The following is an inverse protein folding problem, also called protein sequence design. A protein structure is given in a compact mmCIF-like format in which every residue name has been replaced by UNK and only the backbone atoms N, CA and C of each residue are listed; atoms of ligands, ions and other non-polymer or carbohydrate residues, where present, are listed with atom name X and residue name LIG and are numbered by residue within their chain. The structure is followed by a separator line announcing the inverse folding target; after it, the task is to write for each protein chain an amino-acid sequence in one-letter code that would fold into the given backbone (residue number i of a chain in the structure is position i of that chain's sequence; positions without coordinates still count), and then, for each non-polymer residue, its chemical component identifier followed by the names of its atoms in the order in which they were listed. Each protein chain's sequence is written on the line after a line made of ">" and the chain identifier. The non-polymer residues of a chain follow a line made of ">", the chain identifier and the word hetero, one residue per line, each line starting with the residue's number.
data_IF_974049531566
#
_entry.id   IF_974049531566
#
_cell.length_a   1.000
_cell.length_b   1.000
_cell.length_c   1.000
_cell.angle_alpha   90.00
_cell.angle_beta   90.00
_cell.angle_gamma   90.00
#
_symmetry.space_group_name_H-M   'P 1'
#
loop_
_entity.id
_entity.type
_entity.pdbx_description
1 polymer ?
#
# COMPACT_ATOMS: atom_id res chain seq x y z
N UNK A 1 -7.55 6.61 -10.92
CA UNK A 1 -8.96 6.21 -11.58
C UNK A 1 -9.10 7.01 -12.89
N UNK A 2 -8.58 8.53 -12.96
CA UNK A 2 -9.20 9.49 -13.66
C UNK A 2 -7.97 9.28 -15.01
N UNK A 3 -6.72 9.00 -14.50
CA UNK A 3 -6.25 8.25 -15.64
C UNK A 3 -6.90 6.61 -16.63
N UNK A 4 -7.39 5.71 -15.83
CA UNK A 4 -7.79 4.88 -16.38
C UNK A 4 -9.29 5.42 -17.11
N UNK A 5 -10.01 6.27 -17.05
CA UNK A 5 -11.16 6.98 -17.41
C UNK A 5 -10.61 7.20 -18.70
N UNK A 6 -9.19 7.81 -19.26
CA UNK A 6 -8.90 8.13 -20.01
C UNK A 6 -8.18 7.06 -21.02
N UNK A 7 -8.73 5.64 -20.56
CA UNK A 7 -8.03 4.46 -21.28
C UNK A 7 -6.96 3.97 -21.37
N UNK A 8 -6.05 4.68 -20.00
CA UNK A 8 -4.54 4.02 -20.04
C UNK A 8 -4.94 3.34 -18.78
N UNK A 9 -4.01 2.11 -18.93
CA UNK A 9 -3.25 1.34 -17.90
C UNK A 9 -2.83 1.76 -16.96
N UNK A 10 -3.16 1.57 -15.57
CA UNK A 10 -2.21 2.78 -14.98
C UNK A 10 -1.82 1.19 -13.71
N UNK A 11 -0.36 1.44 -13.56
CA UNK A 11 0.01 0.67 -12.23
C UNK A 11 0.49 1.12 -10.93
N UNK A 12 -0.58 0.96 -10.02
CA UNK A 12 -0.35 1.72 -9.07
C UNK A 12 1.05 0.88 -8.06
N UNK A 13 1.57 2.25 -7.34
CA UNK A 13 2.94 1.72 -6.29
C UNK A 13 2.71 2.49 -5.41
N UNK A 14 3.06 1.90 -4.08
CA UNK A 14 3.07 2.53 -2.85
C UNK A 14 4.66 2.68 -2.29
N UNK A 15 4.75 3.84 -1.74
CA UNK A 15 6.01 3.60 -1.33
C UNK A 15 5.80 3.10 0.43
N UNK A 16 6.78 2.39 0.72
CA UNK A 16 7.08 1.89 2.36
C UNK A 16 5.84 0.59 2.79
N UNK A 17 5.86 0.64 3.98
CA UNK A 17 5.38 -0.62 4.73
C UNK A 17 3.60 -0.08 4.89
N UNK A 18 3.02 -0.08 4.11
CA UNK A 18 1.81 0.48 4.02
C UNK A 18 0.10 -0.54 2.83
N UNK A 19 -0.75 -1.52 4.01
CA UNK A 19 -1.22 -2.58 3.67
C UNK A 19 -2.90 -1.67 2.92
N UNK A 20 -3.38 -0.74 3.78
CA UNK A 20 -4.50 -0.05 3.63
C UNK A 20 -4.75 0.68 2.41
N UNK A 21 -3.71 1.51 1.84
CA UNK A 21 -4.07 2.29 0.57
C UNK A 21 -3.46 1.52 -0.90
N UNK A 22 -3.06 0.61 -0.65
CA UNK A 22 -2.96 -0.22 -1.35
C UNK A 22 -4.04 -1.18 -1.88
N UNK A 23 -5.24 -0.87 -0.77
CA UNK A 23 -6.28 -1.29 -1.22
C UNK A 23 -7.33 -0.75 -2.01
N UNK A 24 -7.15 0.67 -1.58
CA UNK A 24 -7.79 1.81 -2.54
C UNK A 24 -7.07 1.80 -3.88
N UNK A 25 -5.56 2.21 -3.82
CA UNK A 25 -5.13 2.25 -5.34
C UNK A 25 -5.78 0.63 -5.94
N UNK A 26 -6.00 -0.15 -5.70
CA UNK A 26 -6.29 -1.21 -6.40
C UNK A 26 -7.57 -1.48 -7.01
N UNK A 27 -8.52 -0.15 -5.55
CA UNK A 27 -9.94 -0.49 -6.52
C UNK A 27 -10.00 0.68 -7.64
N UNK A 28 -8.90 1.82 -7.21
CA UNK A 28 -8.65 3.11 -8.32
C UNK A 28 -8.41 2.83 -9.83
N UNK A 29 -7.18 1.72 -9.55
CA UNK A 29 -6.60 1.37 -10.51
C UNK A 29 -6.78 0.16 -11.67
N UNK A 30 -8.26 -0.78 -10.91
CA UNK A 30 -8.50 -2.33 -11.02
C UNK A 30 -7.04 -2.80 -11.59
N UNK A 31 -5.79 -2.70 -10.93
CA UNK A 31 -5.07 -3.47 -11.00
C UNK A 31 -4.03 -3.12 -9.58
N UNK A 32 -3.69 -4.54 -9.28
CA UNK A 32 -3.09 -4.53 -7.50
C UNK A 32 -2.51 -3.15 -7.80
N UNK A 33 -2.21 -3.24 -6.66
CA UNK A 33 -1.03 -1.78 -5.96
C UNK A 33 0.11 -2.55 -5.43
N UNK A 34 1.59 -2.26 -5.79
CA UNK A 34 2.59 -3.03 -4.96
C UNK A 34 3.16 -2.01 -4.50
N UNK A 35 4.04 -2.79 -3.29
CA UNK A 35 4.77 -1.75 -2.36
C UNK A 35 6.56 -1.99 -2.75
N UNK A 36 6.81 -0.12 -2.50
CA UNK A 36 7.76 -0.09 -3.09
C UNK A 36 8.81 0.16 -1.80
N UNK A 37 9.66 -0.75 -0.99
CA UNK A 37 9.92 -0.49 0.14
C UNK A 37 11.22 -1.26 0.06
N UNK A 38 12.57 0.38 1.32
CA UNK A 38 13.70 0.15 0.53
C UNK A 38 13.97 -0.56 2.09
N UNK A 39 12.99 -0.83 3.11
CA UNK A 39 13.59 -1.17 4.20
C UNK A 39 13.32 -2.91 4.44
N UNK A 40 12.12 -3.83 3.49
CA UNK A 40 11.87 -5.02 3.51
C UNK A 40 13.07 -5.62 2.27
N UNK A 41 13.37 -4.58 1.94
CA UNK A 41 13.74 -5.10 0.72
C UNK A 41 14.99 -4.30 -0.32
N UNK A 42 16.01 -4.82 -0.93
CA UNK A 42 17.05 -4.59 -1.12
C UNK A 42 16.60 -3.05 -2.50
N UNK A 43 17.71 -2.21 -2.52
CA UNK A 43 17.23 -1.50 -3.56
C UNK A 43 17.28 -1.74 -5.18
N UNK A 44 18.07 -2.88 -5.14
CA UNK A 44 18.12 -3.50 -6.56
C UNK A 44 16.87 -4.18 -6.88
N UNK A 45 15.93 -4.79 -5.32
CA UNK A 45 14.82 -5.83 -5.29
C UNK A 45 13.80 -4.97 -6.20
N UNK A 46 13.83 -3.81 -5.34
CA UNK A 46 12.36 -2.20 -5.40
C UNK A 46 12.85 -2.36 -6.77
N UNK A 47 13.58 -2.30 -7.71
CA UNK A 47 13.57 -1.81 -8.78
C UNK A 47 13.85 -2.66 -9.73
N UNK A 48 13.85 -4.33 -9.81
CA UNK A 48 13.06 -5.77 -10.53
C UNK A 48 11.36 -5.20 -9.96
N UNK A 49 10.80 -4.83 -8.98
CA UNK A 49 9.69 -5.22 -8.73
C UNK A 49 9.15 -3.87 -9.56
N UNK A 50 9.45 -2.46 -9.59
CA UNK A 50 9.06 -1.77 -10.35
C UNK A 50 8.59 -1.84 -11.34
N UNK A 51 9.75 -2.36 -12.27
CA UNK A 51 10.42 -3.54 -13.51
C UNK A 51 9.06 -3.92 -14.08
N UNK A 52 9.10 -5.04 -13.25
CA UNK A 52 8.13 -6.19 -13.34
C UNK A 52 6.66 -6.12 -13.55
N UNK A 53 6.41 -5.23 -12.77
CA UNK A 53 5.39 -4.66 -12.26
C UNK A 53 4.64 -3.37 -13.49
N UNK A 54 5.18 -2.98 -13.51
CA UNK A 54 5.33 -1.32 -14.36
C UNK A 54 5.14 -2.14 -16.25
N UNK A 55 5.60 -3.40 -16.06
CA UNK A 55 5.89 -3.55 -17.83
C UNK A 55 4.14 -3.88 -18.37
N UNK A 56 4.17 -3.30 -19.28
CA UNK A 56 2.62 -3.09 -19.96
C UNK A 56 1.88 -2.26 -19.47
N UNK A 57 2.15 -1.24 -18.38
CA UNK A 57 1.36 -0.33 -18.25
C UNK A 57 1.74 0.94 -19.14
N UNK A 58 0.30 1.86 -19.07
CA UNK A 58 1.03 3.04 -20.05
C UNK A 58 1.48 4.24 -18.78
N UNK A 59 0.99 4.06 -17.57
CA UNK A 59 1.74 4.80 -16.40
C UNK A 59 1.46 3.96 -15.31
N UNK A 60 2.72 4.41 -14.63
CA UNK A 60 2.99 4.34 -13.47
C UNK A 60 2.70 5.18 -12.39
N UNK A 61 2.37 5.28 -10.97
CA UNK A 61 1.77 6.12 -10.37
C UNK A 61 1.85 5.60 -9.09
N UNK A 62 3.40 5.81 -8.07
CA UNK A 62 3.75 5.83 -6.58
C UNK A 62 3.01 6.59 -5.83
N UNK A 63 2.59 6.53 -4.95
CA UNK A 63 1.95 7.32 -3.60
C UNK A 63 3.03 7.41 -2.49
N UNK A 64 3.12 8.35 -2.10
CA UNK A 64 5.01 8.15 -1.11
C UNK A 64 3.63 8.17 0.51
N UNK A 65 4.65 8.01 1.43
CA UNK A 65 4.50 7.50 2.67
C UNK A 65 4.70 8.94 3.50
N UNK A 66 4.10 9.41 4.67
CA UNK A 66 4.11 10.51 5.66
C UNK A 66 4.99 11.53 4.52
N UNK A 67 5.62 12.58 4.90
CA UNK A 67 6.22 13.55 4.24
C UNK A 67 7.46 12.79 3.40
N UNK A 68 7.96 13.98 1.81
CA UNK A 68 8.36 13.12 1.01
C UNK A 68 10.20 12.93 1.45
N UNK A 69 10.53 13.66 2.56
CA UNK A 69 11.83 13.23 3.32
C UNK A 69 12.11 12.14 4.18
N UNK A 70 10.66 11.88 4.37
CA UNK A 70 10.51 11.00 5.86
C UNK A 70 10.86 9.80 5.79
N UNK A 71 12.11 9.32 6.43
CA UNK A 71 12.41 7.91 6.74
C UNK A 71 12.46 7.51 7.52
N UNK A 72 13.33 6.36 7.92
CA UNK A 72 13.91 5.50 9.23
C UNK A 72 15.06 6.20 9.75
N UNK A 73 15.74 6.53 8.61
CA UNK A 73 17.19 7.34 9.09
C UNK A 73 16.95 8.07 8.29
N UNK A 74 16.95 9.67 8.62
CA UNK A 74 16.64 10.65 7.56
C UNK A 74 15.92 10.44 6.42
N UNK A 75 16.50 10.67 5.13
CA UNK A 75 16.00 10.10 4.29
C UNK A 75 15.97 8.75 3.45
N UNK A 76 16.56 8.03 4.30
CA UNK A 76 16.58 6.22 3.83
C UNK A 76 15.12 5.53 4.40
N UNK A 77 14.78 5.01 3.51
CA UNK A 77 13.14 4.20 3.35
C UNK A 77 12.23 5.09 2.72
N UNK A 78 12.35 6.40 2.47
CA UNK A 78 11.38 7.88 2.50
C UNK A 78 11.16 8.03 0.41
N UNK A 79 9.88 8.56 0.86
CA UNK A 79 9.46 8.65 -0.53
C UNK A 79 10.68 9.28 -1.82
N UNK A 80 11.39 9.94 -0.86
CA UNK A 80 12.35 10.54 -2.14
C UNK A 80 13.03 9.79 -2.48
N UNK A 81 13.73 9.06 -1.77
CA UNK A 81 14.63 7.88 -1.71
C UNK A 81 14.12 7.12 -2.81
N UNK A 82 12.72 6.50 -3.27
CA UNK A 82 12.23 5.74 -3.88
C UNK A 82 12.79 6.47 -5.40
N UNK A 83 11.63 7.79 -5.20
CA UNK A 83 12.11 8.83 -6.12
C UNK A 83 13.28 9.08 -7.16
N UNK A 84 14.49 9.16 -6.60
CA UNK A 84 15.88 8.80 -6.91
C UNK A 84 16.47 7.44 -7.63
N UNK A 85 15.97 6.60 -7.00
CA UNK A 85 16.34 4.92 -6.80
C UNK A 85 15.57 5.00 -8.13
N UNK A 86 14.50 5.13 -8.77
CA UNK A 86 13.86 4.83 -9.84
C UNK A 86 14.01 5.60 -11.29
N UNK A 87 14.22 7.03 -10.27
CA UNK A 87 14.67 8.21 -11.57
C UNK A 87 13.31 8.97 -11.69
N UNK A 88 12.02 8.70 -11.10
CA UNK A 88 10.75 9.61 -11.38
C UNK A 88 10.77 10.74 -10.53
N UNK A 89 10.04 11.78 -11.78
CA UNK A 89 9.98 13.28 -10.97
C UNK A 89 8.81 12.66 -9.92
N UNK A 90 8.93 14.08 -8.99
CA UNK A 90 7.80 13.71 -7.72
C UNK A 90 6.88 15.29 -8.14
N UNK A 91 6.02 14.45 -7.95
CA UNK A 91 4.37 16.58 -8.05
C UNK A 91 3.74 16.28 -6.39
N UNK A 92 4.26 17.21 -5.85
CA UNK A 92 4.23 17.80 -4.05
C UNK A 92 2.28 18.09 -4.38
N UNK A 93 1.97 17.40 -3.34
CA UNK A 93 0.79 17.76 -2.93
C UNK A 93 1.01 17.90 -1.46
N UNK A 94 0.23 19.59 -2.24
CA UNK A 94 0.32 20.59 -0.53
C UNK A 94 -0.93 21.43 -0.10
N UNK A 95 -1.07 21.01 1.06
CA UNK A 95 -2.29 21.16 1.61
C UNK A 95 -2.22 23.45 1.50
N UNK A 96 -3.16 23.27 0.95
CA UNK A 96 -3.35 25.19 1.04
C UNK A 96 -4.34 25.45 1.96
N UNK A 97 -4.56 24.95 2.72
CA UNK A 97 -5.72 25.34 4.34
C UNK A 97 -4.84 25.99 5.14
N UNK A 98 -5.34 27.43 4.72
CA UNK A 98 -5.20 28.57 5.86
C UNK A 98 -3.37 29.00 5.26
N UNK A 99 -2.88 28.34 3.94
CA UNK A 99 -2.32 29.43 3.60
C UNK A 99 -2.22 30.11 2.40
N UNK A 100 -1.57 30.64 1.96
CA UNK A 100 -1.61 31.36 0.69
C UNK A 100 -0.47 31.52 -0.24
N UNK A 101 -0.14 32.53 -0.11
CA UNK A 101 1.40 32.53 -0.99
C UNK A 101 2.68 32.53 -0.20
N UNK A 102 2.34 32.13 1.01
CA UNK A 102 3.15 31.51 2.40
C UNK A 102 4.13 30.20 2.03
N UNK A 103 3.24 29.69 0.84
CA UNK A 103 3.77 28.21 0.36
C UNK A 103 4.98 28.07 -0.46
N UNK A 104 5.36 29.75 -0.97
CA UNK A 104 6.38 29.49 -1.97
C UNK A 104 7.78 29.52 -1.26
N UNK A 105 7.95 29.48 -0.08
CA UNK A 105 9.17 29.29 0.71
C UNK A 105 9.23 28.03 1.01
N UNK A 106 8.14 27.19 1.12
CA UNK A 106 7.77 26.19 1.18
C UNK A 106 8.19 24.71 -0.05
N UNK A 107 7.73 25.41 -0.71
CA UNK A 107 7.56 24.20 -2.47
C UNK A 107 9.22 24.76 -3.16
N UNK A 108 10.08 26.13 -2.40
CA UNK A 108 11.16 26.60 -3.08
C UNK A 108 12.42 25.96 -2.06
N UNK A 109 12.08 25.55 -0.88
CA UNK A 109 12.54 24.40 -0.51
C UNK A 109 12.54 23.41 -0.45
N UNK A 110 11.08 22.34 -0.82
CA UNK A 110 11.31 21.39 -1.26
C UNK A 110 11.91 20.70 -2.36
N UNK A 111 12.17 21.89 -3.28
CA UNK A 111 12.67 21.61 -4.93
C UNK A 111 14.64 22.03 -4.55
N UNK A 112 14.60 22.55 -3.67
CA UNK A 112 16.40 22.86 -3.17
C UNK A 112 16.96 21.93 -2.48
N UNK A 113 15.94 21.24 -1.34
CA UNK A 113 16.65 20.57 -0.29
C UNK A 113 17.75 19.67 -0.92
N UNK A 114 17.38 18.50 -2.00
CA UNK A 114 17.80 17.90 -2.19
C UNK A 114 18.14 17.79 -3.91
N UNK A 115 19.22 17.54 -4.44
CA UNK A 115 19.91 18.41 -5.72
C UNK A 115 18.87 16.65 -6.74
N UNK A 116 18.95 15.74 -6.16
CA UNK A 116 19.11 14.28 -6.86
C UNK A 116 17.51 13.95 -6.70
N UNK A 117 16.91 15.41 -6.13
CA UNK A 117 15.11 14.75 -6.02
C UNK A 117 14.11 15.99 -6.86
N UNK A 118 13.77 15.46 -7.98
CA UNK A 118 13.21 16.08 -8.84
C UNK A 118 11.53 16.68 -8.76
N UNK A 119 11.23 17.82 -8.07
CA UNK A 119 9.85 18.14 -8.12
C UNK A 119 9.83 18.76 -9.11
N UNK A 120 8.47 17.94 -9.79
CA UNK A 120 8.52 18.19 -11.31
C UNK A 120 7.12 18.88 -11.46
N UNK A 121 5.92 19.34 -10.17
CA UNK A 121 5.24 19.99 -10.37
C UNK A 121 4.40 20.16 -8.75
N UNK A 122 3.32 20.69 -8.56
CA UNK A 122 2.58 21.10 -7.47
C UNK A 122 0.85 20.62 -7.92
N UNK A 123 0.16 20.11 -7.00
CA UNK A 123 -0.93 20.38 -6.96
C UNK A 123 -1.54 20.49 -5.17
N UNK A 124 -2.22 21.73 -5.55
CA UNK A 124 -2.95 21.79 -4.02
C UNK A 124 -3.97 21.20 -3.63
N UNK A 125 -4.14 21.21 -2.20
CA UNK A 125 -5.30 20.58 -1.84
C UNK A 125 -5.96 22.01 -1.21
N UNK A 126 -7.71 21.60 -0.81
CA UNK A 126 -8.28 21.88 0.18
C UNK A 126 -8.28 23.77 -0.32
N UNK A 127 -8.31 24.26 -1.64
CA UNK A 127 -8.37 25.25 -1.64
C UNK A 127 -9.78 25.89 -1.99
N UNK A 128 -10.00 27.09 -1.11
CA UNK A 128 -11.21 28.00 -0.96
C UNK A 128 -12.02 28.24 -1.93
N UNK A 129 -11.20 29.19 -2.67
CA UNK A 129 -11.65 30.28 -3.73
C UNK A 129 -10.85 30.12 -4.99
N UNK A 130 -11.10 30.74 -6.18
CA UNK A 130 -10.56 30.83 -7.28
C UNK A 130 -9.37 32.16 -7.14
N UNK A 131 -9.63 32.85 -6.50
CA UNK A 131 -9.02 34.14 -5.70
C UNK A 131 -7.86 33.52 -5.07
N UNK A 132 -7.79 32.75 -4.45
CA UNK A 132 -6.98 32.29 -3.75
C UNK A 132 -6.10 31.13 -4.14
N UNK A 133 -6.31 30.17 -5.09
CA UNK A 133 -5.82 30.05 -6.01
C UNK A 133 -4.59 30.39 -6.80
N UNK A 134 -5.35 31.52 -7.51
CA UNK A 134 -4.09 32.59 -8.21
C UNK A 134 -3.16 32.80 -7.17
N UNK A 135 -3.09 33.37 -5.82
CA UNK A 135 -2.07 33.63 -5.29
C UNK A 135 -1.50 32.05 -4.71
N UNK A 136 -1.73 31.11 -4.88
CA UNK A 136 -0.67 29.93 -4.99
C UNK A 136 -0.15 29.24 -6.34
N UNK A 137 -0.75 29.93 -7.23
CA UNK A 137 -0.59 29.90 -8.88
C UNK A 137 1.24 30.73 -8.97
N UNK A 138 0.81 31.90 -8.62
CA UNK A 138 1.86 32.93 -8.29
C UNK A 138 3.26 32.49 -7.39
N UNK A 139 3.02 31.68 -6.48
CA UNK A 139 3.87 31.36 -5.35
C UNK A 139 4.44 29.82 -6.03
N UNK A 140 3.67 29.24 -6.73
CA UNK A 140 4.64 27.97 -7.85
C UNK A 140 5.36 29.03 -9.06
N UNK A 141 5.11 29.99 -9.39
CA UNK A 141 5.92 30.56 -10.47
C UNK A 141 7.05 31.07 -10.16
N UNK A 142 6.89 31.76 -9.15
CA UNK A 142 7.95 32.04 -7.99
C UNK A 142 9.47 31.23 -7.75
N UNK A 143 8.66 30.21 -7.10
CA UNK A 143 9.30 28.84 -6.74
C UNK A 143 10.09 28.33 -8.32
N UNK A 144 9.74 28.88 -9.54
CA UNK A 144 9.67 28.17 -10.17
C UNK A 144 9.68 26.37 -10.60
N UNK A 145 8.12 26.38 -10.13
CA UNK A 145 7.75 24.89 -10.33
C UNK A 145 6.56 24.70 -10.91
N UNK A 146 6.06 24.26 -11.70
CA UNK A 146 4.71 23.99 -12.54
C UNK A 146 3.35 23.75 -11.85
N UNK A 147 2.80 24.53 -11.59
CA UNK A 147 1.60 24.59 -11.00
C UNK A 147 0.47 23.87 -11.97
N UNK A 148 -0.04 22.46 -11.32
CA UNK A 148 -0.68 21.88 -11.97
C UNK A 148 -2.16 22.02 -11.96
N UNK A 149 -2.41 22.18 -10.63
CA UNK A 149 -3.85 22.90 -10.54
C UNK A 149 -4.08 22.40 -9.08
N UNK A 150 -5.44 22.35 -8.40
CA UNK A 150 -6.02 21.86 -7.56
C UNK A 150 -7.49 21.11 -7.04
N UNK A 151 -7.40 20.85 -5.96
CA UNK A 151 -8.41 20.01 -5.47
C UNK A 151 -9.34 21.53 -4.52
N UNK A 152 -10.13 21.36 -4.23
CA UNK A 152 -11.37 22.47 -4.25
C UNK A 152 -11.81 21.60 -2.23
N UNK A 153 -11.79 22.48 -1.12
CA UNK A 153 -12.24 21.90 -0.09
C UNK A 153 -13.95 21.38 -0.15
N UNK A 154 -13.82 20.06 -0.55
CA UNK A 154 -15.19 19.15 -0.88
C UNK A 154 -15.95 18.43 0.62
N UNK A 155 -16.77 18.49 1.06
CA UNK A 155 -17.13 17.75 2.58
C UNK A 155 -17.96 16.41 2.05
N UNK A 156 -17.90 15.19 2.94
CA UNK A 156 -18.19 14.13 2.13
C UNK A 156 -16.95 13.16 1.62
N UNK A 157 -15.96 13.72 1.12
CA UNK A 157 -14.53 13.00 0.53
C UNK A 157 -13.51 12.80 1.94
N UNK A 158 -13.94 12.30 2.84
CA UNK A 158 -13.27 11.80 4.08
C UNK A 158 -13.35 10.52 3.72
N UNK A 159 -12.36 9.87 3.80
CA UNK A 159 -12.20 8.10 3.71
C UNK A 159 -12.08 7.99 5.39
N UNK A 160 -12.81 6.92 6.06
CA UNK A 160 -12.62 6.73 7.04
C UNK A 160 -11.94 6.19 7.59
N UNK A 161 -11.18 6.56 8.62
CA UNK A 161 -9.75 5.75 9.11
C UNK A 161 -10.48 4.48 9.70
N UNK A 162 -9.60 3.78 9.55
CA UNK A 162 -9.38 2.24 10.15
C UNK A 162 -10.29 0.93 9.96
N UNK A 163 -11.51 1.13 8.92
CA UNK A 163 -12.61 0.29 9.07
C UNK A 163 -12.85 -0.42 7.71
N UNK A 164 -12.01 -0.94 6.53
CA UNK A 164 -12.43 -0.71 5.59
C UNK A 164 -11.90 -2.33 5.62
N UNK A 165 -13.16 -3.03 6.47
CA UNK A 165 -12.68 -4.70 5.55
C UNK A 165 -13.39 -4.29 4.48
N UNK A 166 -12.92 -5.82 3.43
CA UNK A 166 -13.61 -6.01 2.15
C UNK A 166 -14.81 -6.12 1.60
N UNK A 167 -15.91 -5.61 2.77
CA UNK A 167 -17.21 -6.40 2.73
C UNK A 167 -17.58 -5.70 1.18
N UNK A 168 -18.10 -6.03 0.49
CA UNK A 168 -18.99 -5.43 -0.92
C UNK A 168 -19.56 -3.84 -0.73
N UNK A 169 -19.94 -4.30 0.33
CA UNK A 169 -20.50 -2.77 0.58
C UNK A 169 -19.34 -1.61 0.82
N UNK A 170 -18.72 -2.05 1.55
CA UNK A 170 -17.71 -0.99 1.75
C UNK A 170 -16.84 -0.90 -0.21
N UNK A 171 -17.10 -2.03 -0.58
CA UNK A 171 -16.48 -1.74 -1.53
C UNK A 171 -17.18 -0.74 -2.77
N UNK A 172 -18.63 -0.72 -2.60
CA UNK A 172 -19.20 -0.27 -3.44
C UNK A 172 -19.16 1.60 -2.79
N UNK A 173 -19.67 1.79 -1.82
CA UNK A 173 -18.84 2.93 -1.25
C UNK A 173 -17.70 3.59 -1.41
N UNK A 174 -16.86 3.03 -1.26
CA UNK A 174 -15.18 3.27 -1.93
C UNK A 174 -15.38 3.60 -3.18
N UNK A 175 -16.28 2.38 -4.29
CA UNK A 175 -16.31 3.27 -5.62
C UNK A 175 -16.72 4.26 -5.70
N UNK A 176 -18.01 4.69 -5.30
CA UNK A 176 -18.55 6.05 -5.56
C UNK A 176 -17.46 7.21 -5.16
N UNK A 177 -17.08 7.09 -3.81
CA UNK A 177 -15.76 7.99 -3.43
C UNK A 177 -15.06 8.09 -4.27
N UNK A 178 -13.91 6.98 -4.49
CA UNK A 178 -12.99 7.17 -6.19
C UNK A 178 -13.72 7.45 -7.23
N UNK A 179 -14.77 7.77 -7.55
CA UNK A 179 -15.40 8.55 -8.84
C UNK A 179 -15.93 9.79 -8.35
N UNK A 180 -15.94 9.79 -7.58
CA UNK A 180 -16.00 11.52 -7.51
C UNK A 180 -14.63 12.38 -7.00
N UNK A 181 -14.09 11.08 -6.55
CA UNK A 181 -12.48 11.88 -6.26
C UNK A 181 -11.76 11.74 -7.91
N UNK A 182 -12.01 11.28 -8.61
CA UNK A 182 -11.66 11.59 -9.96
C UNK A 182 -12.03 12.58 -10.73
N UNK A 183 -13.63 12.57 -10.87
CA UNK A 183 -13.80 13.52 -11.44
C UNK A 183 -13.34 14.62 -11.29
N UNK A 184 -13.20 15.45 -9.77
CA UNK A 184 -12.47 16.33 -9.26
C UNK A 184 -11.04 16.49 -9.75
N UNK A 185 -10.41 15.48 -9.51
CA UNK A 185 -9.08 15.60 -10.79
C UNK A 185 -9.20 16.14 -11.79
N UNK A 186 -9.53 15.38 -12.54
CA UNK A 186 -10.34 15.70 -13.83
C UNK A 186 -10.98 17.13 -14.34
N UNK A 187 -11.39 17.66 -13.07
CA UNK A 187 -11.96 18.72 -13.45
C UNK A 187 -11.44 20.16 -13.12
N UNK A 188 -9.88 19.82 -12.19
CA UNK A 188 -9.45 21.12 -11.50
C UNK A 188 -7.75 20.85 -11.65
N UNK A 189 -7.02 19.22 -12.17
CA UNK A 189 -5.97 19.13 -12.31
C UNK A 189 -5.79 19.11 -13.65
N UNK A 190 -4.96 20.06 -14.12
CA UNK A 190 -4.09 19.44 -15.46
C UNK A 190 -3.38 18.18 -15.71
N UNK A 191 -4.02 17.80 -16.12
CA UNK A 191 -3.49 16.04 -16.21
C UNK A 191 -2.66 15.73 -17.34
N UNK A 192 -3.15 16.75 -18.47
CA UNK A 192 -1.99 16.44 -19.87
C UNK A 192 -1.15 17.05 -19.60
N UNK A 193 -1.03 18.28 -18.70
CA UNK A 193 0.23 19.00 -18.45
C UNK A 193 1.13 17.82 -17.60
N UNK A 194 0.64 17.06 -16.29
CA UNK A 194 1.32 16.47 -15.44
C UNK A 194 1.63 15.28 -16.73
N UNK A 195 1.23 14.64 -16.98
CA UNK A 195 1.55 13.65 -18.04
C UNK A 195 2.71 14.22 -19.16
N UNK A 196 3.20 15.13 -19.65
CA UNK A 196 4.07 15.32 -20.62
C UNK A 196 5.19 15.98 -19.72
N UNK A 197 4.88 16.57 -18.17
CA UNK A 197 6.33 17.09 -17.80
C UNK A 197 6.62 15.64 -16.62
N UNK A 198 6.00 14.27 -16.72
CA UNK A 198 7.13 13.21 -16.16
C UNK A 198 6.85 12.03 -17.23
N UNK A 199 7.10 12.86 -18.15
CA UNK A 199 7.41 11.98 -19.28
C UNK A 199 8.95 10.98 -18.94
N UNK A 200 9.01 9.96 -18.94
CA UNK A 200 10.31 9.02 -18.14
C UNK A 200 10.57 8.05 -19.30
N UNK A 201 12.04 7.79 -19.14
CA UNK A 201 12.38 6.21 -19.78
C UNK A 201 11.80 5.05 -18.74
N UNK A 202 11.23 4.10 -19.47
CA UNK A 202 11.07 2.66 -18.61
C UNK A 202 11.85 1.70 -19.82
N UNK A 203 12.16 0.65 -18.83
CA UNK A 203 12.42 0.54 -17.09
C UNK A 203 13.70 1.34 -16.76
N UNK A 204 13.33 1.51 -15.23
CA UNK A 204 14.51 2.05 -14.55
C UNK A 204 15.83 1.43 -14.93
N UNK A 205 17.04 2.04 -14.32
CA UNK A 205 18.25 1.38 -14.95
C UNK A 205 18.33 0.73 -13.02
N UNK A 206 18.85 -0.73 -13.39
CA UNK A 206 19.59 -0.60 -11.87
C UNK A 206 20.83 -0.76 -11.34
N UNK A 207 20.49 -0.16 -10.63
CA UNK A 207 22.23 0.34 -9.85
C UNK A 207 23.48 -0.87 -9.49
N UNK A 208 22.47 -2.27 -9.41
CA UNK A 208 23.77 -3.35 -9.52
C UNK A 208 22.96 -4.45 -10.71
N UNK A 209 23.54 -5.27 -11.39
CA UNK A 209 23.01 -6.25 -11.95
C UNK A 209 22.21 -6.82 -10.92
N UNK A 210 20.62 -7.14 -11.37
CA UNK A 210 19.54 -7.64 -10.28
C UNK A 210 20.09 -9.53 -10.86
N UNK A 211 20.17 -9.95 -9.21
CA UNK A 211 20.46 -11.18 -9.36
C UNK A 211 19.78 -11.92 -8.20
N UNK A 212 18.96 -12.60 -9.06
CA UNK A 212 17.48 -13.57 -8.38
C UNK A 212 17.85 -14.26 -7.00
N UNK A 213 19.78 -14.46 -7.01
CA UNK A 213 20.10 -15.62 -5.60
C UNK A 213 20.74 -14.61 -5.07
N UNK A 214 20.29 -13.25 -5.09
CA UNK A 214 21.00 -12.53 -3.27
C UNK A 214 20.38 -13.19 -2.32
N UNK A 215 20.91 -13.85 -1.71
CA UNK A 215 21.04 -14.37 -0.16
C UNK A 215 20.10 -15.56 0.20
N UNK A 216 19.85 -16.21 -1.26
CA UNK A 216 19.50 -17.32 -0.72
C UNK A 216 20.55 -18.19 -1.50
N UNK A 217 20.88 -19.11 0.02
CA UNK A 217 21.97 -20.49 -0.67
C UNK A 217 20.74 -21.45 -1.45
N UNK A 218 21.31 -21.49 -2.68
CA UNK A 218 20.90 -22.39 -3.23
C UNK A 218 19.91 -23.51 -2.88
N UNK A 219 18.56 -23.08 -2.66
CA UNK A 219 17.79 -24.02 -2.40
C UNK A 219 17.49 -24.28 -3.51
N UNK A 220 17.76 -26.31 -3.56
CA UNK A 220 17.68 -27.19 -4.45
C UNK A 220 16.00 -27.37 -4.79
N UNK A 221 15.48 -26.99 -6.31
CA UNK A 221 14.21 -26.94 -5.78
C UNK A 221 13.24 -28.37 -5.31
N UNK A 222 12.78 -28.24 -4.15
CA UNK A 222 11.90 -29.57 -3.58
C UNK A 222 11.05 -30.21 -4.79
N UNK A 223 11.17 -31.37 -5.30
CA UNK A 223 11.15 -31.88 -6.46
C UNK A 223 9.18 -31.91 -6.20
N UNK A 224 8.85 -32.12 -5.03
CA UNK A 224 7.22 -31.72 -4.76
C UNK A 224 6.52 -30.25 -4.23
N UNK A 225 6.00 -29.87 -5.05
CA UNK A 225 5.11 -28.12 -5.05
C UNK A 225 4.53 -28.09 -3.32
N UNK A 226 4.75 -27.10 -2.59
CA UNK A 226 4.07 -27.73 -1.10
C UNK A 226 3.03 -26.87 -1.48
N UNK A 227 1.76 -27.22 -0.78
CA UNK A 227 0.33 -27.09 -0.60
C UNK A 227 0.68 -25.50 0.46
N UNK A 228 -0.04 -24.36 0.04
CA UNK A 228 0.23 -23.63 1.14
C UNK A 228 -1.04 -22.93 1.06
N UNK A 229 -1.96 -22.45 2.45
CA UNK A 229 -2.85 -22.19 2.83
C UNK A 229 -2.54 -20.52 3.34
N UNK A 230 -3.33 -19.73 2.79
CA UNK A 230 -3.03 -18.26 3.48
C UNK A 230 -4.43 -17.57 3.34
N UNK A 231 -4.35 -17.50 4.64
CA UNK A 231 -5.52 -16.50 5.28
C UNK A 231 -5.79 -15.42 4.69
N UNK A 232 -7.21 -14.63 4.24
CA UNK A 232 -7.30 -13.51 2.92
C UNK A 232 -8.93 -13.42 3.56
N UNK A 233 -8.98 -12.20 4.24
CA UNK A 233 -10.56 -12.15 4.70
C UNK A 233 -10.47 -10.61 4.82
N UNK A 234 -11.49 -9.78 5.61
CA UNK A 234 -11.15 -8.53 6.89
C UNK A 234 -10.41 -8.20 7.92
N UNK A 235 -10.36 -9.57 8.34
CA UNK A 235 -9.34 -9.46 9.80
C UNK A 235 -8.03 -9.90 8.99
N UNK A 236 -7.93 -10.27 7.68
CA UNK A 236 -6.30 -10.57 7.64
C UNK A 236 -6.15 -10.46 6.21
N UNK A 237 -5.95 -9.61 6.14
CA UNK A 237 -5.66 -8.49 4.54
C UNK A 237 -4.30 -7.86 4.70
N UNK A 238 -3.40 -7.86 5.55
CA UNK A 238 -2.03 -6.90 5.44
C UNK A 238 -1.09 -7.80 5.10
N UNK A 239 -1.17 -8.30 3.27
CA UNK A 239 -0.46 -8.61 2.42
C UNK A 239 0.62 -8.00 1.51
N UNK A 240 1.87 -8.37 1.09
CA UNK A 240 2.44 -7.44 -0.02
C UNK A 240 2.51 -9.02 -1.35
N UNK A 241 1.98 -8.08 -1.84
CA UNK A 241 1.56 -9.12 -3.25
C UNK A 241 2.75 -9.71 -4.05
N UNK A 242 4.13 -9.14 -3.54
CA UNK A 242 5.14 -9.39 -3.98
C UNK A 242 5.36 -11.01 -3.03
N UNK A 243 5.01 -10.96 -1.63
CA UNK A 243 4.82 -12.32 -0.86
C UNK A 243 4.11 -13.53 -1.17
N UNK A 244 2.94 -12.84 -1.83
CA UNK A 244 2.62 -14.22 -2.61
C UNK A 244 2.81 -14.44 -3.67
N UNK A 245 3.45 -13.51 -4.52
CA UNK A 245 3.94 -13.87 -5.29
C UNK A 245 5.41 -15.01 -5.57
N UNK A 246 6.11 -14.37 -4.55
CA UNK A 246 7.40 -15.44 -3.64
C UNK A 246 7.06 -16.93 -3.41
N UNK A 247 5.77 -16.92 -2.46
CA UNK A 247 4.89 -18.32 -1.88
C UNK A 247 4.51 -19.15 -3.33
N UNK A 248 3.73 -18.50 -4.24
CA UNK A 248 3.61 -19.14 -5.60
C UNK A 248 4.49 -19.89 -6.40
N UNK A 249 5.88 -19.64 -6.49
CA UNK A 249 7.31 -19.89 -6.24
C UNK A 249 7.57 -21.66 -5.99
N UNK A 250 7.37 -21.58 -4.67
CA UNK A 250 7.27 -22.40 -3.47
C UNK A 250 6.37 -23.53 -3.73
N UNK A 251 5.19 -23.23 -4.27
CA UNK A 251 3.94 -24.07 -4.04
C UNK A 251 2.57 -23.71 -4.86
N UNK A 252 1.85 -24.38 -4.25
CA UNK A 252 0.20 -23.89 -4.82
C UNK A 252 -0.94 -23.78 -3.20
N UNK A 253 -0.93 -22.18 -3.61
CA UNK A 253 -1.88 -21.29 -2.72
C UNK A 253 -3.10 -21.48 -2.62
N UNK A 254 -3.78 -21.78 -1.42
CA UNK A 254 -5.29 -22.03 -0.91
C UNK A 254 -5.81 -20.97 -0.58
N UNK A 255 -6.85 -19.79 -0.63
CA UNK A 255 -7.05 -18.97 -0.04
C UNK A 255 -8.03 -19.30 1.03
N UNK A 256 -8.12 -19.25 2.40
CA UNK A 256 -9.20 -19.31 3.12
C UNK A 256 -9.80 -18.53 4.20
N UNK A 257 -11.23 -18.15 4.58
CA UNK A 257 -11.45 -16.87 5.72
C UNK A 257 -11.50 -17.47 6.80
N UNK A 258 -10.73 -17.21 7.41
CA UNK A 258 -10.99 -17.47 9.08
C UNK A 258 -12.09 -17.13 9.44
N UNK A 259 -12.92 -15.79 9.24
CA UNK A 259 -13.80 -15.06 9.51
C UNK A 259 -15.24 -15.40 8.67
N UNK A 260 -15.34 -15.73 7.32
CA UNK A 260 -16.51 -16.03 6.95
C UNK A 260 -16.87 -17.79 6.89
N UNK A 261 -15.98 -18.62 7.30
CA UNK A 261 -16.66 -19.97 7.50
C UNK A 261 -16.06 -21.10 6.25
N UNK A 262 -14.70 -20.84 5.87
CA UNK A 262 -13.68 -22.14 5.27
C UNK A 262 -13.14 -22.58 6.31
N UNK A 263 -13.12 -23.94 6.23
CA UNK A 263 -11.83 -24.76 7.10
C UNK A 263 -10.72 -24.87 6.86
N UNK A 264 -9.52 -25.37 7.41
CA UNK A 264 -8.43 -25.35 6.91
C UNK A 264 -8.23 -25.59 6.19
N UNK A 265 -7.53 -25.34 5.02
CA UNK A 265 -7.10 -26.41 3.96
C UNK A 265 -6.07 -27.16 4.10
N UNK A 266 -5.83 -28.51 3.53
CA UNK A 266 -5.16 -29.47 3.49
C UNK A 266 -3.57 -28.61 3.44
N UNK A 267 -2.83 -28.31 3.91
CA UNK A 267 -1.54 -27.47 3.72
C UNK A 267 0.11 -28.47 4.32
N UNK A 268 1.06 -27.91 3.79
CA UNK A 268 2.28 -28.11 4.37
C UNK A 268 2.70 -27.10 4.91
N UNK A 269 2.12 -25.47 4.83
CA UNK A 269 2.55 -24.15 5.16
C UNK A 269 1.57 -23.26 5.53
N UNK A 270 0.71 -23.02 6.62
CA UNK A 270 -0.13 -22.23 7.10
C UNK A 270 0.52 -20.61 7.14
N UNK A 271 -0.11 -19.85 6.37
CA UNK A 271 0.56 -18.43 6.36
C UNK A 271 -0.83 -17.41 7.27
N UNK A 272 -0.58 -17.09 8.42
CA UNK A 272 -1.85 -15.99 8.82
C UNK A 272 -0.99 -14.63 8.85
N UNK A 273 -1.26 -13.93 7.89
CA UNK A 273 -0.65 -12.23 7.59
C UNK A 273 -1.53 -11.54 8.57
N UNK A 274 -0.84 -10.14 8.82
CA UNK A 274 -1.33 -9.30 9.57
C UNK A 274 -2.77 -8.78 8.97
N UNK A 275 -3.25 -7.59 10.05
CA UNK A 275 -5.01 -7.24 9.50
C UNK A 275 -5.15 -6.61 11.35
N UNK A 276 -6.71 -6.52 11.36
CA UNK A 276 -7.46 -6.09 12.46
C UNK A 276 -8.47 -6.91 12.75
N UNK A 277 -7.69 -8.34 13.31
CA UNK A 277 -8.80 -9.98 14.25
C UNK A 277 -9.43 -8.84 15.40
N UNK A 278 -9.13 -7.83 15.98
CA UNK A 278 -9.64 -7.82 17.19
C UNK A 278 -11.01 -6.92 16.54
N UNK A 279 -11.23 -6.66 15.35
CA UNK A 279 -12.32 -5.97 15.15
C UNK A 279 -13.32 -7.12 14.92
N UNK A 280 -12.96 -8.79 14.59
CA UNK A 280 -13.61 -9.78 13.94
C UNK A 280 -13.33 -10.80 15.29
N UNK A 281 -12.98 -10.12 16.62
CA UNK A 281 -12.73 -10.91 17.81
C UNK A 281 -13.91 -12.18 17.72
N UNK A 282 -14.95 -11.64 17.58
CA UNK A 282 -16.42 -12.14 18.40
C UNK A 282 -16.84 -13.43 17.09
N UNK A 283 -16.36 -12.93 16.25
CA UNK A 283 -16.44 -14.04 15.06
C UNK A 283 -15.41 -15.12 14.76
N UNK A 284 -14.24 -14.37 15.33
CA UNK A 284 -13.19 -15.67 15.13
C UNK A 284 -13.40 -16.53 16.07
N UNK A 285 -13.63 -16.39 17.56
CA UNK A 285 -14.21 -17.09 18.53
C UNK A 285 -15.12 -18.15 18.17
N UNK A 286 -16.42 -17.95 17.43
CA UNK A 286 -17.19 -18.88 16.92
C UNK A 286 -16.84 -20.18 16.26
N UNK A 287 -15.15 -19.44 15.65
CA UNK A 287 -14.53 -20.41 14.65
C UNK A 287 -13.96 -21.98 15.39
N UNK A 288 -14.35 -22.47 16.15
CA UNK A 288 -13.66 -23.44 17.28
C UNK A 288 -13.03 -24.39 16.20
N UNK A 289 -14.33 -24.95 15.87
CA UNK A 289 -13.75 -26.31 14.38
C UNK A 289 -12.93 -25.65 14.13
N UNK A 290 -12.01 -24.19 13.31
CA UNK A 290 -10.90 -23.94 12.38
C UNK A 290 -9.98 -23.62 13.65
N UNK A 291 -9.85 -22.83 15.03
CA UNK A 291 -9.16 -23.08 15.38
C UNK A 291 -8.24 -24.22 16.28
N UNK A 292 -9.25 -25.21 16.12
CA UNK A 292 -8.63 -26.26 16.71
C UNK A 292 -7.85 -27.04 16.01
N UNK A 293 -8.76 -27.32 14.52
CA UNK A 293 -7.28 -27.68 13.12
C UNK A 293 -6.14 -26.64 13.28
N UNK A 294 -6.13 -25.83 13.35
CA UNK A 294 -5.01 -24.67 13.56
C UNK A 294 -4.01 -25.05 14.23
N UNK A 295 -4.56 -25.13 15.72
CA UNK A 295 -4.10 -25.58 16.88
C UNK A 295 -3.09 -27.38 16.78
N UNK A 296 -4.11 -28.62 16.08
CA UNK A 296 -3.57 -29.82 16.05
C UNK A 296 -2.47 -29.32 14.89
N UNK A 297 -2.64 -28.71 13.78
CA UNK A 297 -1.86 -28.62 12.71
C UNK A 297 -0.81 -28.06 13.29
N UNK A 298 -0.38 -26.93 13.67
CA UNK A 298 1.00 -26.36 14.52
C UNK A 298 1.83 -27.93 15.82
N UNK A 299 0.49 -28.04 16.60
CA UNK A 299 0.84 -29.42 17.55
C UNK A 299 1.83 -30.14 17.33
N UNK A 300 1.37 -31.03 15.73
CA UNK A 300 1.64 -31.82 14.92
C UNK A 300 2.27 -31.72 14.10
N UNK A 301 3.36 -30.45 14.27
CA UNK A 301 5.17 -30.17 13.77
C UNK A 301 4.59 -29.15 12.22
N UNK A 302 3.40 -29.02 11.78
CA UNK A 302 2.52 -27.98 10.73
C UNK A 302 3.28 -26.78 10.72
N UNK A 303 3.85 -26.41 9.62
CA UNK A 303 4.76 -24.76 9.65
C UNK A 303 3.63 -23.54 9.37
N UNK A 304 4.15 -22.80 10.19
CA UNK A 304 3.30 -21.72 10.61
C UNK A 304 3.96 -20.48 10.55
N UNK A 305 3.49 -19.63 9.28
CA UNK A 305 4.33 -18.39 9.22
C UNK A 305 2.37 -17.27 9.97
N UNK A 306 3.30 -16.67 11.09
CA UNK A 306 2.58 -15.78 11.42
C UNK A 306 2.88 -14.17 11.65
N UNK A 307 2.21 -13.33 11.49
CA UNK A 307 2.42 -11.40 11.23
C UNK A 307 1.26 -10.90 11.70
N UNK A 308 1.89 -10.02 13.17
CA UNK A 308 1.21 -9.13 13.53
C UNK A 308 -0.52 -9.98 13.77
N UNK A 309 -1.38 -9.30 12.86
CA UNK A 309 -2.59 -10.20 13.39
C UNK A 309 -2.96 -11.30 13.46
N UNK A 310 -2.31 -11.87 12.47
CA UNK A 310 -1.97 -13.38 12.29
C UNK A 310 -1.31 -14.05 13.79
N UNK A 311 -0.46 -13.24 14.06
CA UNK A 311 -0.15 -13.88 15.36
C UNK A 311 -1.04 -13.98 16.95
N UNK A 312 -2.11 -12.71 16.73
CA UNK A 312 -2.75 -12.09 17.45
C UNK A 312 -3.59 -13.35 18.04
N UNK A 313 -4.13 -14.08 16.64
CA UNK A 313 -5.00 -15.37 16.09
C UNK A 313 -4.45 -16.52 16.95
N UNK A 314 -3.25 -16.22 16.46
CA UNK A 314 -3.02 -17.79 17.24
C UNK A 314 -2.22 -17.48 18.96
N UNK A 315 -2.30 -16.73 19.81
CA UNK A 315 -3.29 -16.33 21.15
C UNK A 315 -4.05 -17.08 21.75
N UNK A 316 -3.82 -17.30 23.22
CA UNK A 316 -5.01 -18.14 23.56
C UNK A 316 -6.33 -16.85 23.61
N UNK A 317 -6.10 -15.74 23.73
CA UNK A 317 -7.22 -14.94 23.86
C UNK A 317 -6.87 -13.65 23.40
N UNK A 318 -7.93 -13.08 22.87
CA UNK A 318 -7.75 -11.49 22.23
C UNK A 318 -8.78 -10.49 22.98
N UNK A 319 -8.05 -9.03 23.52
CA UNK A 319 -8.63 -8.19 23.80
C UNK A 319 -9.23 -7.20 23.00
N UNK A 320 -10.05 -6.64 22.69
CA UNK A 320 -9.93 -5.32 21.76
C UNK A 320 -10.31 -4.38 21.90
N UNK A 321 -10.15 -4.20 23.59
CA UNK A 321 -9.92 -2.89 24.07
C UNK A 321 -9.72 -3.12 25.58
N UNK A 322 -8.87 -2.51 26.33
CA UNK A 322 -8.39 -2.67 27.66
C UNK A 322 -10.39 -2.38 28.53
N UNK A 323 -9.87 -3.74 29.25
CA UNK A 323 -11.35 -3.34 30.64
C UNK A 323 -12.82 -4.48 29.54
N UNK A 324 -12.07 -4.50 27.57
CA UNK A 324 -13.18 -5.28 27.07
C UNK A 324 -13.50 -6.70 27.63
N UNK A 325 -14.33 -7.35 26.39
CA UNK A 325 -14.37 -8.52 26.68
C UNK A 325 -13.57 -9.64 25.67
N UNK A 326 -12.48 -10.20 26.42
CA UNK A 326 -11.66 -11.50 26.11
C UNK A 326 -12.30 -12.79 25.22
N UNK A 327 -12.05 -12.48 24.29
CA UNK A 327 -12.39 -13.73 23.25
C UNK A 327 -11.15 -14.71 23.11
N UNK A 328 -11.74 -15.89 23.36
CA UNK A 328 -10.64 -17.31 22.96
C UNK A 328 -10.26 -17.04 21.15
N UNK A 329 -9.00 -17.33 21.29
CA UNK A 329 -8.34 -17.76 19.96
C UNK A 329 -7.88 -18.81 19.69
N UNK A 330 -6.83 -19.26 18.59
CA UNK A 330 -6.92 -20.86 18.58
C UNK A 330 -5.86 -21.66 19.50
N UNK A 331 -5.07 -20.56 20.74
CA UNK A 331 -4.10 -21.10 21.55
C UNK A 331 -3.10 -22.20 21.56
N UNK A 332 -2.70 -21.82 20.57
CA UNK A 332 -1.28 -22.47 19.60
C UNK A 332 -0.02 -21.50 21.00
N UNK A 333 0.14 -19.98 21.01
CA UNK A 333 1.25 -19.23 21.76
C UNK A 333 0.17 -19.40 22.93
N UNK A 334 1.41 -19.58 24.26
CA UNK A 334 0.45 -19.91 25.56
C UNK A 334 0.21 -17.73 26.04
N UNK A 335 0.25 -17.17 24.95
CA UNK A 335 -0.06 -15.59 25.14
C UNK A 335 -1.39 -15.09 25.37
N UNK A 336 -1.78 -14.25 26.39
CA UNK A 336 -3.09 -13.13 26.03
C UNK A 336 -2.75 -11.79 25.43
N UNK A 337 -3.54 -11.51 24.21
CA UNK A 337 -3.28 -10.26 23.39
C UNK A 337 -4.34 -9.27 23.90
N UNK A 338 -4.07 -8.07 24.83
CA UNK A 338 -5.08 -6.98 24.60
C UNK A 338 -4.32 -5.23 24.19
#
# INVERSE_FOLDING_TARGET
>A
RALKKRGMRVQPFKCGPDYIDTQFHTLAADRESVNLDTWMASRTHVQHIYNKYGEGADVCVAEGVMGLFDGYSRMEGSSAEISQLLGIPVILVVSARSAAYSVAPLIYGFKHFHPNVKIAGVVFNQVSSLPHYNYLKDACADAGVECLGYLPFTDGLKIPSRHLGLTLTAKRAMDVLIEQAAALVEKYVDIDKLLNICHRGFPCRYILPYSSEVGVESFTPRTKKLKIAVARDPAFNFIYRENIARLAELGHITYFSPVYGSDLPEADLLYLPGGYPELFARQLHRRKKLMEAIKTFAEEGGKVLAECGGMMFLTRSLTARQGGTAYAMAGVLPLDCT
#
